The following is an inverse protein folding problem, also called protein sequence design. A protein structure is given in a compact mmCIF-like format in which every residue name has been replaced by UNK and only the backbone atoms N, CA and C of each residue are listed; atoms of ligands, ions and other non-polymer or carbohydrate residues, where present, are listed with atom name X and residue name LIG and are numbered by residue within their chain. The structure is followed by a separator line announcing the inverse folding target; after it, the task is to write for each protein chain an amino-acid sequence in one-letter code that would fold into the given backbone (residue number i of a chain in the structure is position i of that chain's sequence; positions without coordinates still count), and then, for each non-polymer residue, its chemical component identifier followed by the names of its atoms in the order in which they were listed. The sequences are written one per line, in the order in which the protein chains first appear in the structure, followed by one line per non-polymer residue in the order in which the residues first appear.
data_IF_763491915268
#
_entry.id   IF_763491915268
#
_cell.length_a   1.000
_cell.length_b   1.000
_cell.length_c   1.000
_cell.angle_alpha   90.00
_cell.angle_beta   90.00
_cell.angle_gamma   90.00
#
_symmetry.space_group_name_H-M   'P 1'
#
loop_
_entity.id
_entity.type
_entity.pdbx_description
1 polymer ?
#
# COMPACT_ATOMS: atom_id res chain seq x y z
N UNK A 1 9.99 -0.28 2.81
CA UNK A 1 8.47 -0.24 3.55
C UNK A 1 7.83 -0.23 2.18
N UNK A 2 6.77 -1.09 2.53
CA UNK A 2 5.58 -1.47 1.43
C UNK A 2 4.28 -0.06 1.82
N UNK A 3 3.66 0.90 1.32
CA UNK A 3 2.99 1.64 1.69
C UNK A 3 1.47 1.20 1.52
N UNK A 4 0.48 1.36 2.29
CA UNK A 4 -1.02 1.00 1.99
C UNK A 4 -1.70 2.04 1.13
N UNK A 5 -2.84 1.59 0.85
CA UNK A 5 -3.18 2.66 -0.50
C UNK A 5 -3.52 3.67 0.38
N UNK A 6 -4.00 4.07 1.17
CA UNK A 6 -4.16 5.22 1.56
C UNK A 6 -2.83 6.27 2.17
N UNK A 7 -1.99 5.63 2.60
CA UNK A 7 -0.25 5.89 3.30
C UNK A 7 -0.29 6.69 1.42
N UNK A 8 0.14 6.37 1.03
CA UNK A 8 0.05 6.31 -0.86
C UNK A 8 -0.42 7.81 -0.97
N UNK A 9 -1.78 7.49 -1.04
CA UNK A 9 -2.51 8.92 -1.45
C UNK A 9 -2.37 9.99 -0.16
N UNK A 10 -2.30 10.26 0.65
CA UNK A 10 -2.13 10.76 1.84
C UNK A 10 -0.46 11.44 1.21
N UNK A 11 0.64 10.95 1.52
CA UNK A 11 1.17 11.32 0.90
C UNK A 11 1.29 12.38 -0.62
N UNK A 12 0.76 11.87 -1.57
CA UNK A 12 0.86 12.43 -2.90
C UNK A 12 -0.10 13.94 -2.64
N UNK A 13 -1.17 13.75 -1.75
CA UNK A 13 -1.86 14.71 -1.24
C UNK A 13 -1.67 15.85 -0.30
N UNK A 14 -0.50 15.68 0.15
CA UNK A 14 0.02 16.23 1.29
C UNK A 14 -0.90 16.81 2.17
N UNK A 15 -1.89 14.94 2.60
CA UNK A 15 -3.32 15.48 3.74
C UNK A 15 -2.28 15.02 5.16
N UNK A 16 -2.78 15.59 5.95
CA UNK A 16 -2.67 15.93 7.28
C UNK A 16 -2.86 14.61 7.71
N UNK A 17 -3.54 13.53 7.32
CA UNK A 17 -3.69 12.12 8.19
C UNK A 17 -2.39 11.37 8.15
N UNK A 18 -1.69 11.83 7.32
CA UNK A 18 -0.30 11.03 6.85
C UNK A 18 0.33 11.38 8.70
N UNK A 19 0.91 10.30 9.12
CA UNK A 19 1.69 10.31 10.70
C UNK A 19 2.52 10.65 10.05
N UNK A 20 3.14 11.70 10.91
CA UNK A 20 4.74 12.30 11.29
C UNK A 20 5.63 11.17 11.04
N UNK A 21 5.59 9.90 11.63
CA UNK A 21 6.82 9.18 11.87
C UNK A 21 7.12 8.63 10.41
N UNK A 22 5.70 8.33 9.79
CA UNK A 22 5.80 7.60 8.20
C UNK A 22 5.87 8.28 7.32
N UNK A 23 5.92 9.76 7.68
CA UNK A 23 6.71 11.45 6.60
C UNK A 23 8.08 11.16 7.02
N UNK A 24 8.11 10.97 7.85
CA UNK A 24 10.04 11.11 7.88
C UNK A 24 10.80 10.22 7.52
N UNK A 25 10.12 9.06 7.61
CA UNK A 25 10.66 7.65 6.97
C UNK A 25 10.49 7.57 5.10
N UNK A 26 9.67 8.15 4.86
CA UNK A 26 9.19 8.62 3.46
C UNK A 26 10.72 9.52 3.11
N UNK A 27 10.61 10.47 3.73
CA UNK A 27 11.24 11.67 3.66
C UNK A 27 12.64 11.05 3.34
N UNK A 28 13.33 10.46 4.14
CA UNK A 28 15.08 9.90 4.40
C UNK A 28 15.08 9.03 2.38
N UNK A 29 16.32 9.68 2.17
CA UNK A 29 16.09 9.63 0.90
C UNK A 29 16.85 8.21 0.66
N UNK A 30 17.78 7.53 1.97
CA UNK A 30 18.29 6.13 1.68
C UNK A 30 17.04 5.20 2.38
N UNK A 31 16.16 5.31 2.36
CA UNK A 31 15.02 4.27 2.47
C UNK A 31 14.26 4.40 0.69
N UNK A 32 14.16 2.85 1.04
CA UNK A 32 13.30 2.21 -0.46
C UNK A 32 11.91 2.08 -0.57
N UNK A 33 10.94 2.80 -0.85
CA UNK A 33 9.71 3.03 -0.76
C UNK A 33 8.93 2.19 -1.94
N UNK A 34 8.09 1.17 -1.88
CA UNK A 34 7.29 0.46 -2.60
C UNK A 34 5.80 1.17 -2.64
N UNK A 35 5.29 0.71 -3.96
CA UNK A 35 3.97 0.59 -3.65
C UNK A 35 3.96 -0.55 -4.49
N UNK A 36 2.79 -1.37 -4.38
CA UNK A 36 2.05 -2.84 -4.63
C UNK A 36 1.09 -2.20 -5.74
N UNK A 37 1.60 -3.25 -6.97
CA UNK A 37 0.59 -3.41 -8.16
C UNK A 37 -0.96 -3.76 -7.39
N UNK A 38 -1.11 -3.83 -5.98
CA UNK A 38 -2.28 -4.42 -5.45
C UNK A 38 -3.05 -3.43 -5.09
N UNK A 39 -1.99 -1.96 -4.64
CA UNK A 39 -2.72 -0.35 -4.41
C UNK A 39 -3.21 0.16 -5.86
N UNK A 40 -2.02 -0.47 -7.13
CA UNK A 40 -2.31 0.62 -8.52
C UNK A 40 -4.13 -0.02 -8.87
N UNK A 41 -4.53 -1.62 -8.42
CA UNK A 41 -5.30 -2.19 -8.75
C UNK A 41 -6.68 -1.71 -7.76
N UNK A 42 -6.48 -1.61 -6.44
CA UNK A 42 -7.76 -0.95 -5.77
C UNK A 42 -8.05 0.48 -6.14
N UNK A 43 -6.91 1.38 -6.10
CA UNK A 43 -6.96 2.72 -6.50
C UNK A 43 -8.03 2.82 -7.76
N UNK A 44 -7.38 2.35 -8.85
CA UNK A 44 -8.48 2.12 -10.31
C UNK A 44 -9.57 1.95 -10.10
N UNK A 45 -10.11 0.51 -9.43
CA UNK A 45 -11.07 -0.02 -8.85
C UNK A 45 -12.16 0.69 -8.21
N UNK A 46 -11.86 1.31 -7.15
CA UNK A 46 -12.88 1.91 -6.20
C UNK A 46 -13.43 3.37 -6.77
N UNK A 47 -11.48 4.05 -7.40
CA UNK A 47 -12.21 5.33 -8.61
C UNK A 47 -13.76 4.96 -9.26
N UNK A 48 -13.04 3.97 -10.11
CA UNK A 48 -14.25 3.73 -11.23
C UNK A 48 -15.87 3.12 -10.50
N UNK A 49 -15.88 2.48 -9.39
CA UNK A 49 -17.27 2.64 -9.11
C UNK A 49 -17.31 3.53 -7.77
N UNK A 50 -17.22 4.75 -8.42
CA UNK A 50 -17.37 5.81 -7.41
C UNK A 50 -17.16 6.09 -5.52
N UNK A 51 -16.34 5.35 -5.04
CA UNK A 51 -15.76 5.01 -4.07
C UNK A 51 -14.23 5.74 -3.25
N UNK A 52 -13.93 6.52 -4.20
CA UNK A 52 -12.30 7.14 -4.36
C UNK A 52 -12.46 8.18 -4.93
N UNK A 53 -13.44 9.35 -5.26
CA UNK A 53 -13.60 10.49 -6.17
C UNK A 53 -12.54 11.17 -5.97
N UNK A 54 -11.85 11.54 -5.20
CA UNK A 54 -10.62 12.14 -4.27
C UNK A 54 -9.52 12.05 -5.12
N UNK A 55 -9.63 10.91 -5.45
CA UNK A 55 -8.34 10.29 -6.35
C UNK A 55 -8.01 10.58 -8.05
N UNK A 56 -9.45 11.36 -8.24
CA UNK A 56 -9.30 11.67 -9.73
C UNK A 56 -7.80 11.62 -10.95
N UNK A 57 -7.21 12.42 -9.86
CA UNK A 57 -5.83 13.04 -10.34
C UNK A 57 -4.87 11.74 -10.76
N UNK A 58 -4.99 10.92 -9.98
CA UNK A 58 -3.98 9.74 -9.85
C UNK A 58 -4.43 8.44 -10.42
N UNK A 59 -5.77 8.70 -10.10
CA UNK A 59 -6.52 7.53 -10.67
C UNK A 59 -5.92 7.02 -12.07
N UNK A 60 -5.97 7.76 -12.95
CA UNK A 60 -6.20 7.59 -14.66
C UNK A 60 -4.52 6.97 -14.70
N UNK A 61 -3.60 7.68 -14.04
CA UNK A 61 -2.16 7.13 -14.28
C UNK A 61 -1.41 6.58 -13.18
N UNK A 62 -1.74 5.88 -11.91
CA UNK A 62 -1.16 5.19 -10.99
C UNK A 62 0.46 5.09 -11.16
N UNK A 63 0.53 4.62 -12.44
CA UNK A 63 2.19 3.80 -12.57
C UNK A 63 3.35 5.40 -12.77
N UNK A 64 2.68 6.38 -13.26
CA UNK A 64 2.73 7.63 -13.36
C UNK A 64 3.42 8.17 -11.90
N UNK A 65 2.59 8.20 -11.36
CA UNK A 65 2.83 9.12 -10.18
C UNK A 65 3.47 7.95 -8.90
N UNK A 66 3.90 7.00 -9.24
CA UNK A 66 4.44 6.12 -8.32
C UNK A 66 5.96 6.29 -8.74
N UNK A 67 6.19 6.58 -9.79
CA UNK A 67 7.62 6.97 -10.57
C UNK A 67 7.97 8.71 -10.54
N UNK A 68 7.26 9.13 -10.55
CA UNK A 68 7.13 10.51 -10.09
C UNK A 68 7.49 11.33 -8.39
N UNK A 69 6.86 10.08 -7.60
CA UNK A 69 7.00 10.01 -5.97
C UNK A 69 8.41 9.77 -5.79
N UNK A 70 9.25 9.20 -6.49
CA UNK A 70 10.52 8.50 -6.72
C UNK A 70 10.43 7.41 -6.03
N UNK A 71 9.10 6.41 -6.27
CA UNK A 71 9.04 4.65 -5.08
C UNK A 71 9.06 3.74 -6.49
N UNK A 72 9.38 2.46 -6.21
CA UNK A 72 9.55 1.63 -6.46
C UNK A 72 8.00 0.63 -6.81
N UNK A 73 7.75 0.66 -7.88
CA UNK A 73 6.90 -0.79 -8.18
C UNK A 73 6.66 -2.17 -7.69
N UNK A 74 6.04 -2.49 -6.82
CA UNK A 74 6.31 -3.81 -6.42
C UNK A 74 5.27 -4.98 -6.99
N UNK A 75 5.92 -5.75 -7.95
CA UNK A 75 4.95 -6.37 -8.96
C UNK A 75 4.69 -7.64 -7.82
N UNK A 76 3.06 -8.20 -8.25
CA UNK A 76 2.65 -9.41 -7.58
C UNK A 76 2.94 -10.45 -8.33
N UNK A 77 3.55 -11.80 -7.43
CA UNK A 77 4.21 -12.45 -8.07
C UNK A 77 3.01 -14.09 -7.61
N UNK A 78 3.43 -14.97 -8.66
CA UNK A 78 2.31 -16.40 -8.02
C UNK A 78 2.43 -16.74 -6.52
N UNK A 79 3.68 -16.47 -5.60
CA UNK A 79 3.81 -17.07 -4.27
C UNK A 79 2.99 -16.19 -3.28
N UNK A 80 2.97 -14.69 -4.01
CA UNK A 80 2.15 -13.59 -3.30
C UNK A 80 0.36 -13.92 -3.28
N UNK A 81 0.22 -14.52 -4.67
CA UNK A 81 -1.09 -14.58 -4.72
C UNK A 81 -1.07 -15.85 -3.69
N UNK A 82 -0.94 -17.00 -4.28
CA UNK A 82 -0.91 -18.20 -3.24
C UNK A 82 -1.36 -17.83 -1.89
N UNK A 83 -0.31 -17.00 -1.11
CA UNK A 83 -0.45 -16.81 0.28
C UNK A 83 -1.53 -16.18 0.72
N UNK A 84 -1.86 -14.78 -0.34
CA UNK A 84 -2.71 -13.57 -0.08
C UNK A 84 -4.22 -15.07 -0.16
N UNK A 85 -4.34 -15.88 -0.88
CA UNK A 85 -5.44 -16.46 -0.72
C UNK A 85 -5.93 -17.45 -0.05
N UNK A 86 -4.98 -18.08 0.13
CA UNK A 86 -4.90 -19.24 1.23
C UNK A 86 -4.89 -18.97 2.69
N UNK A 87 -4.09 -17.70 3.28
CA UNK A 87 -3.41 -17.54 4.37
C UNK A 87 -4.40 -17.78 5.57
N UNK A 88 -4.73 -18.71 6.21
CA UNK A 88 -6.01 -18.70 7.53
C UNK A 88 -6.07 -17.26 8.42
N UNK A 89 -6.18 -16.65 7.79
CA UNK A 89 -6.72 -15.54 8.75
C UNK A 89 -8.25 -14.52 8.16
N UNK A 90 -8.49 -14.24 9.21
CA UNK A 90 -10.32 -14.08 8.83
C UNK A 90 -10.15 -12.74 8.10
N UNK A 91 -9.70 -11.63 7.98
CA UNK A 91 -9.75 -10.56 7.07
C UNK A 91 -9.72 -10.68 5.57
N UNK A 92 -11.06 -9.76 4.99
CA UNK A 92 -11.77 -10.43 3.76
C UNK A 92 -11.19 -9.38 2.73
N UNK A 93 -10.60 -8.67 3.18
CA UNK A 93 -9.89 -7.24 2.07
C UNK A 93 -8.86 -8.05 0.97
N UNK A 94 -9.37 -8.10 0.17
CA UNK A 94 -8.32 -9.22 -1.34
C UNK A 94 -7.39 -7.88 -1.08
N UNK A 95 -7.24 -6.54 -1.46
CA UNK A 95 -6.37 -5.77 -1.05
C UNK A 95 -5.18 -5.83 -0.52
N UNK A 96 -5.78 -6.07 1.04
CA UNK A 96 -4.96 -6.12 2.20
C UNK A 96 -4.26 -7.33 2.58
N UNK A 97 -4.78 -8.08 2.27
CA UNK A 97 -4.78 -9.90 2.13
C UNK A 97 -3.15 -9.54 1.22
N UNK A 98 -3.29 -9.05 -0.11
CA UNK A 98 -2.43 -9.16 -1.21
C UNK A 98 -0.73 -8.42 -0.24
N UNK A 99 -1.71 -7.42 0.37
CA UNK A 99 0.10 -6.31 0.76
C UNK A 99 0.52 -7.05 1.90
N UNK A 100 -0.68 -7.85 2.68
CA UNK A 100 0.15 -8.51 4.08
C UNK A 100 1.11 -9.61 3.44
N UNK A 101 0.63 -10.61 2.27
CA UNK A 101 1.26 -11.60 1.62
C UNK A 101 3.05 -11.17 1.18
N UNK A 102 3.04 -10.30 0.15
CA UNK A 102 4.25 -9.60 -0.10
C UNK A 102 4.46 -8.93 1.07
N UNK A 103 4.49 -8.49 2.09
CA UNK A 103 5.33 -7.76 3.26
C UNK A 103 5.94 -9.16 3.88
N UNK A 104 4.88 -10.43 4.10
CA UNK A 104 5.53 -11.54 5.00
C UNK A 104 6.58 -12.18 3.51
N UNK A 105 6.57 -12.25 2.75
CA UNK A 105 7.28 -13.11 1.87
C UNK A 105 8.70 -12.24 1.45
N UNK A 106 8.34 -11.05 1.43
CA UNK A 106 9.52 -10.36 0.73
C UNK A 106 10.12 -9.72 2.38
N UNK A 107 9.50 -10.14 3.36
CA UNK A 107 10.31 -9.27 4.51
C UNK A 107 10.48 -7.73 4.44
N UNK A 108 9.52 -6.95 4.27
CA UNK A 108 9.60 -5.76 4.11
C UNK A 108 8.00 -5.06 4.98
N UNK A 109 8.39 -4.41 6.34
CA UNK A 109 7.41 -4.02 6.81
C UNK A 109 6.18 -3.05 5.95
N UNK A 110 5.06 -3.18 6.04
CA UNK A 110 3.93 -2.12 6.16
C UNK A 110 3.87 -0.44 6.51
N UNK A 111 3.67 0.02 5.53
CA UNK A 111 3.28 1.51 6.66
C UNK A 111 1.68 1.75 6.54
N UNK A 112 0.93 1.99 7.73
CA UNK A 112 -0.33 1.51 7.54
C UNK A 112 -1.23 1.95 8.87
N UNK A 113 -2.13 2.91 8.84
CA UNK A 113 -2.99 2.88 10.19
C UNK A 113 -3.81 2.07 10.50
N UNK A 114 -4.46 1.11 9.45
CA UNK A 114 -5.52 0.06 9.43
C UNK A 114 -5.16 -0.58 10.65
N UNK A 115 -5.77 -0.59 11.60
CA UNK A 115 -5.81 -1.71 12.53
C UNK A 115 -5.81 -3.03 12.08
N UNK A 116 -6.72 -3.13 11.41
CA UNK A 116 -7.46 -4.87 11.28
C UNK A 116 -6.37 -5.70 9.98
N UNK A 117 -5.58 -4.59 9.44
CA UNK A 117 -3.96 -5.08 9.06
C UNK A 117 -3.11 -5.98 10.18
N UNK A 118 -2.99 -5.48 11.19
CA UNK A 118 -2.41 -6.35 12.35
C UNK A 118 -3.04 -7.11 12.43
N UNK A 119 -3.94 -8.15 11.90
CA UNK A 119 -4.29 -9.28 12.25
C UNK A 119 -3.40 -10.45 11.59
N UNK A 120 -2.54 -9.83 10.40
CA UNK A 120 -1.93 -10.52 9.69
C UNK A 120 -0.18 -10.83 10.69
N UNK A 121 0.66 -11.62 10.41
CA UNK A 121 1.83 -11.91 11.32
C UNK A 121 3.23 -11.38 10.63
N UNK A 122 2.99 -9.68 10.38
CA UNK A 122 3.50 -9.41 9.55
C UNK A 122 4.05 -7.85 10.63
N UNK A 123 5.14 -6.68 10.49
CA UNK A 123 5.82 -6.13 10.64
C UNK A 123 4.75 -4.22 10.18
N UNK A 124 4.45 -3.78 11.23
CA UNK A 124 3.83 -2.63 10.52
C UNK A 124 4.25 -0.95 11.35
N UNK A 125 4.46 -0.15 10.58
CA UNK A 125 4.87 0.93 10.84
C UNK A 125 3.55 1.80 10.73
N UNK A 126 3.16 2.18 12.06
CA UNK A 126 1.72 2.80 11.55
C UNK A 126 2.17 4.15 12.56
N UNK A 127 2.93 4.86 13.58
CA UNK A 127 3.49 6.13 13.98
C UNK A 127 4.34 6.56 14.70
#
# INVERSE_FOLDING_TARGET
MILDTHIFLWWLFNDGRLPVKIREYIQEIENIIYVSAASVWEISTKYRIGKLPEASSVAKDVPYWIEKAGFNALSITPEHAQLAGSWDVAHRDPFDRMLAAQSKLEKIPIASTDIVIKTFDIEIIDN
#
